data_IF_245721791079
#
_entry.id   IF_245721791079
#
_cell.length_a   1.000
_cell.length_b   1.000
_cell.length_c   1.000
_cell.angle_alpha   90.00
_cell.angle_beta   90.00
_cell.angle_gamma   90.00
#
_symmetry.space_group_name_H-M   'P 1'
#
loop_
_entity.id
_entity.type
_entity.pdbx_description
1 polymer ?
#
# COMPACT_ATOMS: atom_id res chain seq x y z
N UNK A 1 -2.23 9.28 -13.87
CA UNK A 1 -2.34 9.17 -11.94
C UNK A 1 -1.49 8.28 -11.51
N UNK A 2 -1.07 8.56 -10.15
CA UNK A 2 0.04 7.31 -10.08
C UNK A 2 -0.55 5.56 -10.40
N UNK A 3 -1.85 5.59 -10.18
CA UNK A 3 -2.53 4.86 -9.97
C UNK A 3 -2.52 4.04 -11.22
N UNK A 4 -2.34 4.76 -13.01
CA UNK A 4 -2.02 4.30 -13.85
C UNK A 4 -0.97 3.50 -14.06
N UNK A 5 0.51 3.81 -13.23
CA UNK A 5 1.25 3.42 -13.79
C UNK A 5 1.24 1.99 -12.54
N UNK A 6 1.09 2.19 -11.32
CA UNK A 6 0.51 0.58 -10.50
C UNK A 6 0.00 -0.45 -11.32
N UNK A 7 -1.13 -0.13 -11.88
CA UNK A 7 -1.69 -1.01 -13.14
C UNK A 7 -1.20 -1.26 -14.13
N UNK A 8 -0.11 -0.77 -15.00
CA UNK A 8 0.76 -1.23 -16.12
C UNK A 8 2.32 -1.90 -15.41
N UNK A 9 2.84 -1.77 -13.75
CA UNK A 9 4.11 -2.37 -13.32
C UNK A 9 2.98 -3.72 -13.04
N UNK A 10 1.81 -3.73 -12.58
CA UNK A 10 1.48 -5.42 -12.22
C UNK A 10 0.17 -5.04 -12.61
N UNK A 11 -0.12 -6.24 -14.02
CA UNK A 11 -1.38 -6.31 -14.78
C UNK A 11 -1.93 -7.13 -14.25
N UNK A 12 -1.73 -8.10 -13.17
CA UNK A 12 -2.07 -9.75 -12.56
C UNK A 12 -2.72 -8.89 -11.47
N UNK A 13 -2.86 -7.82 -10.52
CA UNK A 13 -2.97 -7.44 -9.79
C UNK A 13 -4.53 -6.98 -9.37
N UNK A 14 -5.06 -7.83 -8.35
CA UNK A 14 -6.84 -7.71 -8.62
C UNK A 14 -6.64 -6.96 -7.27
N UNK A 15 -6.61 -6.99 -6.25
CA UNK A 15 -6.58 -6.31 -4.99
C UNK A 15 -5.73 -6.28 -3.73
N UNK A 16 -5.69 -5.59 -2.60
CA UNK A 16 -4.68 -5.70 -1.77
C UNK A 16 -5.12 -6.24 -0.63
N UNK A 17 -5.11 -7.47 0.32
CA UNK A 17 -5.32 -7.41 1.91
C UNK A 17 -4.35 -7.17 2.40
N UNK A 18 -4.80 -5.95 3.81
CA UNK A 18 -4.46 -5.65 4.96
C UNK A 18 -4.05 -6.64 5.60
N UNK A 19 -2.98 -6.51 6.10
CA UNK A 19 -2.41 -7.44 7.30
C UNK A 19 -1.96 -6.91 8.54
N UNK A 20 -1.37 -5.44 8.43
CA UNK A 20 -1.26 -4.48 9.76
C UNK A 20 -1.41 -3.19 9.17
N UNK A 21 -1.73 -2.40 10.19
CA UNK A 21 -2.44 -1.00 10.18
C UNK A 21 -1.72 -0.34 11.37
N UNK A 22 -0.93 0.42 11.27
CA UNK A 22 -0.30 1.43 12.49
C UNK A 22 -0.72 2.66 12.31
N UNK A 23 -1.28 3.77 12.73
CA UNK A 23 -1.74 4.67 13.20
C UNK A 23 -0.49 5.65 13.14
N UNK A 24 0.07 6.48 12.60
CA UNK A 24 1.36 7.32 12.92
C UNK A 24 0.41 8.97 13.15
N UNK A 25 -0.28 9.20 13.08
CA UNK A 25 -0.81 10.64 12.76
C UNK A 25 -2.56 10.91 12.76
N UNK A 26 -3.10 11.18 13.75
CA UNK A 26 -4.27 11.91 13.65
C UNK A 26 -4.97 13.06 13.83
N UNK A 27 -5.88 13.52 12.77
CA UNK A 27 -6.00 15.04 13.19
C UNK A 27 -7.54 15.22 12.47
N UNK A 28 -7.70 16.72 12.67
CA UNK A 28 -9.23 16.75 12.14
C UNK A 28 -9.01 16.98 10.19
N UNK A 29 -7.77 16.54 9.93
CA UNK A 29 -7.92 16.83 8.15
C UNK A 29 -7.05 16.30 7.78
N UNK A 30 -5.72 15.43 8.34
CA UNK A 30 -5.01 14.85 8.30
C UNK A 30 -5.22 13.04 8.80
N UNK A 31 -4.80 12.33 7.88
CA UNK A 31 -4.29 11.01 8.90
C UNK A 31 -3.24 10.55 8.42
N UNK A 32 -2.59 9.96 8.89
CA UNK A 32 -1.25 9.17 8.29
C UNK A 32 -1.29 8.09 9.11
N UNK A 33 -1.07 6.34 8.49
CA UNK A 33 -0.92 5.08 8.51
C UNK A 33 -0.13 4.60 8.20
N UNK A 34 1.21 3.40 8.40
CA UNK A 34 2.07 2.38 8.47
C UNK A 34 1.08 0.92 8.14
N UNK A 35 1.12 0.56 7.04
CA UNK A 35 0.36 -0.45 6.60
C UNK A 35 1.71 -1.86 6.33
N UNK A 36 1.26 -2.84 6.56
CA UNK A 36 1.67 -4.28 5.60
C UNK A 36 0.52 -4.87 4.95
N UNK A 37 0.74 -5.26 4.01
CA UNK A 37 -0.58 -5.11 2.83
C UNK A 37 0.11 -6.47 2.14
N UNK A 38 -0.82 -7.23 1.44
CA UNK A 38 -0.44 -8.67 0.79
C UNK A 38 -1.21 -8.21 -0.89
N UNK A 39 -0.93 -8.16 -2.16
CA UNK A 39 -1.02 -8.05 -3.22
C UNK A 39 -1.79 -9.78 -3.85
N UNK A 40 -3.03 -9.58 -3.79
CA UNK A 40 -3.88 -10.94 -4.30
C UNK A 40 -3.80 -10.51 -5.91
N UNK A 41 -3.83 -11.75 -6.81
CA UNK A 41 -3.59 -11.46 -8.40
C UNK A 41 -5.11 -11.85 -9.02
N UNK A 42 -5.34 -12.02 -9.51
CA UNK A 42 -6.65 -11.95 -10.81
C UNK A 42 -6.92 -13.97 -9.96
N UNK A 43 -5.95 -14.84 -9.83
CA UNK A 43 -6.23 -15.86 -10.01
C UNK A 43 -6.72 -16.14 -8.07
N UNK A 44 -6.75 -15.48 -7.21
CA UNK A 44 -6.52 -15.37 -6.00
C UNK A 44 -5.38 -15.52 -5.59
N UNK A 45 -4.33 -15.68 -6.17
CA UNK A 45 -2.66 -16.35 -5.18
C UNK A 45 -2.35 -15.15 -4.47
N UNK A 46 -1.77 -14.99 -3.76
CA UNK A 46 -0.84 -14.13 -2.56
C UNK A 46 0.59 -14.08 -3.89
N UNK A 47 0.63 -12.78 -4.16
CA UNK A 47 1.91 -12.38 -4.55
C UNK A 47 2.76 -11.86 -3.59
N UNK A 48 3.27 -11.00 -3.67
CA UNK A 48 4.44 -9.93 -3.21
C UNK A 48 3.31 -9.16 -1.83
N UNK A 49 4.23 -9.45 -0.79
CA UNK A 49 3.85 -8.50 0.57
C UNK A 49 4.54 -7.07 0.61
N UNK A 50 4.26 -5.94 1.20
CA UNK A 50 4.15 -4.67 0.82
C UNK A 50 4.35 -3.69 2.03
N UNK A 51 5.19 -2.97 2.38
CA UNK A 51 5.50 -1.73 3.16
C UNK A 51 4.88 -0.77 2.70
N UNK A 52 4.02 0.36 3.30
CA UNK A 52 4.05 1.79 3.09
C UNK A 52 3.99 2.41 3.96
N UNK A 53 3.59 3.99 4.22
CA UNK A 53 2.99 4.89 4.62
C UNK A 53 1.50 5.45 3.88
N UNK A 54 0.86 5.80 4.45
CA UNK A 54 -0.36 6.13 3.46
C UNK A 54 -0.41 8.00 4.44
N UNK A 55 -0.59 9.16 3.83
CA UNK A 55 -1.07 10.44 4.22
C UNK A 55 -2.20 10.35 3.40
N UNK A 56 -3.68 10.61 4.50
CA UNK A 56 -4.19 11.01 4.03
C UNK A 56 -5.10 12.35 3.99
N UNK A 57 -6.09 13.12 3.41
CA UNK A 57 -6.13 14.22 3.63
C UNK A 57 -7.75 14.71 3.64
N UNK A 58 -8.44 15.01 4.13
CA UNK A 58 -9.93 15.30 4.20
C UNK A 58 -9.92 16.53 3.20
N UNK A 59 -10.73 16.74 1.67
CA UNK A 59 -11.09 17.39 0.86
C UNK A 59 -13.01 16.95 0.77
N UNK A 60 -13.23 18.15 1.13
CA UNK A 60 -14.74 17.69 0.62
C UNK A 60 -15.91 16.92 1.57
N UNK A 61 -15.64 16.94 2.66
CA UNK A 61 -15.86 15.30 3.62
C UNK A 61 -15.79 14.05 3.21
N UNK A 62 -14.53 14.02 2.14
CA UNK A 62 -14.23 12.80 2.01
C UNK A 62 -12.59 12.59 2.07
N UNK A 63 -12.14 11.11 2.88
CA UNK A 63 -10.82 11.14 2.43
C UNK A 63 -9.96 10.37 1.64
N UNK A 64 -8.89 11.30 1.36
CA UNK A 64 -8.13 10.23 -0.03
C UNK A 64 -6.73 10.58 0.17
N UNK A 65 -6.07 9.31 -0.12
CA UNK A 65 -5.09 9.03 -0.05
C UNK A 65 -4.41 10.17 -1.13
N UNK A 66 -3.41 11.25 -0.19
CA UNK A 66 -2.89 12.60 -0.67
C UNK A 66 -1.19 11.90 -1.33
N UNK A 67 -0.50 11.20 -0.68
CA UNK A 67 0.74 10.43 -0.59
C UNK A 67 0.77 8.95 0.11
N UNK A 68 1.60 8.13 -1.23
CA UNK A 68 2.07 6.79 -0.82
C UNK A 68 3.41 6.96 -0.45
N UNK A 69 4.22 6.68 0.96
CA UNK A 69 5.81 6.49 0.44
C UNK A 69 5.29 4.86 0.78
N UNK A 70 6.22 3.92 -0.90
CA UNK A 70 6.90 2.30 -0.21
C UNK A 70 7.92 2.18 0.84
N UNK A 71 7.51 1.68 1.36
CA UNK A 71 9.27 0.95 2.37
C UNK A 71 9.42 -0.07 2.03
N UNK A 72 8.94 -1.28 1.47
CA UNK A 72 9.31 -2.09 1.10
C UNK A 72 8.84 -3.47 0.44
N UNK A 73 9.07 -4.26 -0.28
CA UNK A 73 8.70 -5.44 -0.52
C UNK A 73 9.26 -6.77 0.00
N UNK A 74 8.35 -7.29 0.65
CA UNK A 74 8.58 -8.60 1.22
C UNK A 74 7.94 -9.86 0.47
N UNK A 75 8.61 -10.92 -0.22
CA UNK A 75 7.98 -12.13 -0.64
C UNK A 75 9.07 -13.12 -1.54
N UNK A 76 9.66 -14.05 -0.64
CA UNK A 76 10.34 -15.59 -1.49
C UNK A 76 11.06 -14.79 -2.91
N UNK A 77 12.10 -14.20 -2.99
CA UNK A 77 13.54 -14.52 -3.62
C UNK A 77 14.19 -13.57 -3.51
N UNK A 78 15.53 -13.13 -2.11
CA UNK A 78 16.75 -12.84 -2.70
C UNK A 78 17.37 -12.80 -1.11
N UNK A 79 18.38 -13.70 -0.88
CA UNK A 79 19.10 -13.23 -0.11
C UNK A 79 19.57 -12.07 0.24
N UNK A 80 19.31 -11.62 1.21
CA UNK A 80 20.17 -10.20 1.67
C UNK A 80 21.55 -10.77 2.14
N UNK A 81 22.50 -10.29 0.97
CA UNK A 81 23.78 -10.72 1.08
C UNK A 81 24.36 -9.55 2.21
N UNK A 82 24.90 -10.83 3.25
CA UNK A 82 25.52 -10.39 4.07
C UNK A 82 27.15 -9.81 3.50
#
# INVERSE_FOLDING_TARGET
MPWELIRNYEPDWSYTELEELEEIIKSKTQLAYKLVARRINSEGKTGSIFQAIWILGLNENMWGVQTRYNLGIFGSSNNLAV
#
